data_IF_274291377633
#
_entry.id   IF_274291377633
#
_cell.length_a   1.000
_cell.length_b   1.000
_cell.length_c   1.000
_cell.angle_alpha   90.00
_cell.angle_beta   90.00
_cell.angle_gamma   90.00
#
_symmetry.space_group_name_H-M   'P 1'
#
loop_
_entity.id
_entity.type
_entity.pdbx_description
1 polymer ?
#
# COMPACT_ATOMS: atom_id res chain seq x y z
N UNK A 1 -13.16 -6.61 -6.65
CA UNK A 1 -12.85 -4.89 -6.36
C UNK A 1 -13.90 -5.15 -4.98
N UNK A 2 -13.64 -4.45 -4.04
CA UNK A 2 -14.33 -3.83 -2.63
C UNK A 2 -14.25 -2.41 -2.56
N UNK A 3 -14.76 -1.69 -2.24
CA UNK A 3 -14.38 -0.21 -1.98
C UNK A 3 -14.66 0.00 -0.45
N UNK A 4 -13.37 0.33 0.49
CA UNK A 4 -13.16 0.70 1.89
C UNK A 4 -12.88 2.39 1.88
N UNK A 5 -12.78 2.67 2.91
CA UNK A 5 -12.50 3.87 3.03
C UNK A 5 -10.95 3.95 4.06
N UNK A 6 -10.20 4.54 3.46
CA UNK A 6 -8.66 4.90 3.83
C UNK A 6 -8.80 6.11 4.73
N UNK A 7 -8.98 6.04 6.26
CA UNK A 7 -8.09 7.24 6.67
C UNK A 7 -7.20 7.44 7.49
N UNK A 8 -6.24 8.57 7.03
CA UNK A 8 -4.97 8.88 7.16
C UNK A 8 -4.56 9.05 8.91
N UNK A 9 -3.93 8.73 9.49
CA UNK A 9 -3.99 8.85 10.97
C UNK A 9 -3.50 10.02 11.48
N UNK A 10 -2.71 10.73 10.66
CA UNK A 10 -2.01 12.38 10.90
C UNK A 10 -2.90 13.38 10.52
N UNK A 11 -3.86 13.08 9.71
CA UNK A 11 -5.07 14.71 9.13
C UNK A 11 -6.69 14.27 8.79
N UNK A 12 -6.53 13.10 10.06
CA UNK A 12 -7.78 11.96 9.55
C UNK A 12 -8.56 12.29 8.13
N UNK A 13 -7.92 12.85 7.49
CA UNK A 13 -8.43 12.94 5.42
C UNK A 13 -8.72 11.06 5.30
N UNK A 14 -10.76 11.69 5.15
CA UNK A 14 -10.98 10.21 4.74
C UNK A 14 -10.71 10.12 2.79
N UNK A 15 -10.29 9.20 2.76
CA UNK A 15 -10.42 9.00 0.81
C UNK A 15 -11.25 7.23 0.69
N UNK A 16 -11.84 7.33 -0.64
CA UNK A 16 -12.38 6.30 -0.96
C UNK A 16 -11.24 5.53 -1.77
N UNK A 17 -11.47 4.03 -1.51
CA UNK A 17 -10.30 3.40 -2.50
C UNK A 17 -10.77 2.26 -3.24
N UNK A 18 -10.43 1.74 -4.10
CA UNK A 18 -11.22 0.20 -4.01
C UNK A 18 -10.05 -0.33 -4.09
N UNK A 19 -9.98 -1.71 -3.34
CA UNK A 19 -9.04 -2.88 -3.33
C UNK A 19 -9.35 -3.87 -3.31
N UNK A 20 -7.94 -4.47 -4.03
CA UNK A 20 -8.16 -6.35 -3.98
C UNK A 20 -7.86 -6.76 -3.17
N UNK A 21 -9.19 -7.66 -2.55
CA UNK A 21 -8.77 -9.12 -1.74
C UNK A 21 -8.07 -10.47 -2.14
N UNK A 22 -7.09 -10.37 -2.26
CA UNK A 22 -5.76 -11.18 -2.74
C UNK A 22 -5.24 -12.06 -1.37
N UNK A 23 -5.94 -13.43 -1.33
CA UNK A 23 -5.04 -14.19 -0.39
C UNK A 23 -4.18 -14.96 -1.00
N UNK A 24 -3.31 -14.70 -2.03
CA UNK A 24 -1.75 -15.05 -2.66
C UNK A 24 -1.34 -13.45 -1.98
N UNK A 25 -1.87 -12.69 -1.70
CA UNK A 25 -0.95 -11.34 -0.99
C UNK A 25 -0.48 -12.06 0.76
N UNK A 26 0.86 -11.70 1.48
CA UNK A 26 0.97 -11.91 2.15
C UNK A 26 0.90 -10.68 3.57
N UNK A 27 0.59 -9.65 2.70
CA UNK A 27 0.31 -8.51 3.26
C UNK A 27 -0.15 -7.41 2.26
N UNK A 28 -0.59 -6.41 3.12
CA UNK A 28 -1.65 -5.38 2.26
C UNK A 28 -0.24 -4.20 1.84
N UNK A 29 -0.36 -3.53 -0.14
CA UNK A 29 0.06 -3.18 -0.29
C UNK A 29 -0.19 -2.02 -1.03
N UNK A 30 0.03 -0.48 -1.29
CA UNK A 30 -1.16 0.05 -1.64
C UNK A 30 0.31 0.77 -3.21
N UNK A 31 -0.63 0.90 -4.09
CA UNK A 31 0.07 1.73 -5.53
C UNK A 31 0.65 2.92 -4.73
N UNK A 32 1.77 3.37 -5.45
CA UNK A 32 2.91 4.46 -5.05
C UNK A 32 2.07 5.59 -5.43
N UNK A 33 1.49 5.11 -7.07
CA UNK A 33 1.18 5.87 -7.53
C UNK A 33 -0.36 6.96 -6.44
N UNK A 34 -1.33 5.97 -6.58
CA UNK A 34 -2.25 6.17 -5.54
C UNK A 34 -2.02 6.83 -4.04
N UNK A 35 -0.94 6.40 -3.68
CA UNK A 35 -0.47 7.65 -2.64
C UNK A 35 -0.45 8.56 -3.13
N UNK A 36 0.37 8.79 -3.93
CA UNK A 36 1.14 10.00 -4.59
C UNK A 36 0.01 11.21 -5.09
N UNK A 37 -1.32 10.44 -5.52
CA UNK A 37 -2.37 11.75 -6.46
C UNK A 37 -3.02 11.75 -5.08
N UNK A 38 -3.23 11.15 -3.73
CA UNK A 38 -4.18 11.78 -2.50
C UNK A 38 -3.19 12.34 -1.89
N UNK A 39 -1.68 12.62 -2.11
CA UNK A 39 -0.60 13.26 -0.83
C UNK A 39 -0.68 12.63 0.29
N UNK A 40 -1.06 11.11 0.38
CA UNK A 40 -0.71 10.58 1.68
C UNK A 40 0.31 10.31 1.90
N UNK A 41 0.70 10.77 3.17
CA UNK A 41 2.00 10.78 3.64
C UNK A 41 3.10 9.34 3.56
N UNK A 42 4.35 9.46 3.14
CA UNK A 42 5.25 8.39 2.64
C UNK A 42 6.16 8.34 3.47
N UNK A 43 6.34 7.43 4.84
CA UNK A 43 7.12 7.04 5.53
C UNK A 43 8.30 6.00 4.89
N UNK A 44 9.36 6.96 4.59
CA UNK A 44 10.84 5.85 4.42
C UNK A 44 11.32 4.62 5.57
N UNK A 45 11.46 3.74 4.80
CA UNK A 45 11.89 2.76 5.40
C UNK A 45 13.26 2.54 5.43
N UNK A 46 14.00 2.60 6.70
CA UNK A 46 15.41 1.91 7.07
C UNK A 46 15.68 0.86 5.60
N UNK A 47 15.59 0.04 5.76
CA UNK A 47 15.65 -0.84 4.75
C UNK A 47 14.59 -1.56 3.66
N UNK A 48 14.41 -1.65 2.18
CA UNK A 48 13.70 -1.43 1.18
C UNK A 48 13.24 -3.34 1.81
N UNK A 49 12.17 -3.86 1.82
CA UNK A 49 11.49 -4.97 1.38
C UNK A 49 11.74 -5.58 -0.22
N UNK A 50 11.99 -6.38 -0.22
CA UNK A 50 11.98 -7.40 -1.48
C UNK A 50 10.91 -7.85 -1.12
N UNK A 51 9.98 -7.78 -2.77
CA UNK A 51 8.67 -8.83 -3.05
C UNK A 51 8.94 -9.31 -4.14
N UNK A 52 8.64 -10.80 -3.79
CA UNK A 52 8.97 -12.02 -4.84
C UNK A 52 7.34 -12.68 -5.23
N UNK A 53 7.32 -12.72 -6.62
CA UNK A 53 6.01 -13.56 -6.93
C UNK A 53 6.16 -14.70 -6.33
N UNK A 54 4.81 -15.65 -6.43
CA UNK A 54 5.02 -17.00 -6.33
C UNK A 54 5.48 -17.81 -6.60
N UNK A 55 6.23 -17.94 -7.55
CA UNK A 55 7.31 -18.43 -8.47
C UNK A 55 9.03 -17.96 -8.46
N UNK A 56 8.57 -17.70 -7.00
CA UNK A 56 10.13 -16.75 -6.41
C UNK A 56 11.01 -15.57 -7.16
N UNK A 57 10.37 -15.29 -8.18
CA UNK A 57 11.05 -14.24 -9.13
C UNK A 57 10.84 -12.98 -8.55
N UNK A 58 12.01 -12.25 -9.05
CA UNK A 58 11.54 -10.44 -8.13
C UNK A 58 10.01 -9.77 -8.63
N UNK A 59 9.50 -8.99 -7.87
CA UNK A 59 8.06 -8.36 -8.70
C UNK A 59 8.61 -7.48 -9.45
N UNK A 60 7.70 -7.08 -10.24
CA UNK A 60 7.75 -6.32 -11.44
C UNK A 60 8.04 -4.91 -10.76
N UNK A 61 7.24 -4.66 -9.96
CA UNK A 61 7.08 -3.45 -9.16
C UNK A 61 8.46 -3.25 -8.46
N UNK A 62 8.98 -3.72 -8.59
CA UNK A 62 10.37 -3.61 -7.35
C UNK A 62 9.90 -3.73 -6.05
N UNK A 63 10.93 -3.32 -4.97
CA UNK A 63 10.77 -3.55 -4.02
C UNK A 63 9.64 -2.33 -2.78
N UNK A 64 9.27 -2.77 -1.94
CA UNK A 64 8.30 -2.25 -0.56
C UNK A 64 9.72 -0.73 -0.01
N UNK A 65 9.62 0.65 -0.36
CA UNK A 65 10.66 1.25 0.12
C UNK A 65 9.82 2.30 0.99
N UNK A 66 8.74 2.28 1.05
CA UNK A 66 7.93 3.48 1.94
C UNK A 66 6.66 2.35 2.50
N UNK A 67 6.26 3.02 3.72
CA UNK A 67 5.06 2.69 4.59
C UNK A 67 4.23 4.15 4.53
N UNK A 68 3.03 3.49 5.00
CA UNK A 68 1.26 4.54 5.27
C UNK A 68 1.00 4.30 6.71
N UNK A 69 0.76 4.81 7.14
CA UNK A 69 -0.29 4.55 8.21
C UNK A 69 -1.44 5.15 7.94
N UNK A 70 -2.60 4.58 8.24
CA UNK A 70 -3.86 4.53 7.76
C UNK A 70 -4.64 3.45 8.86
N UNK A 71 -6.10 3.97 8.76
CA UNK A 71 -7.35 3.09 9.29
C UNK A 71 -7.97 2.43 8.10
N UNK A 72 -8.46 1.58 8.08
CA UNK A 72 -9.13 1.02 6.80
C UNK A 72 -10.53 0.55 7.56
N UNK A 73 -11.97 0.63 7.09
CA UNK A 73 -13.16 0.43 7.41
C UNK A 73 -13.91 0.45 5.91
#
# INVERSE_FOLDING_TARGET
MITVTLEMVDTHKKIEGKVLLDSGATGLFMSREFAKQHGIQLIKLDKPVRVKNVNSTLNVGGAITHQVDVTMS
#
